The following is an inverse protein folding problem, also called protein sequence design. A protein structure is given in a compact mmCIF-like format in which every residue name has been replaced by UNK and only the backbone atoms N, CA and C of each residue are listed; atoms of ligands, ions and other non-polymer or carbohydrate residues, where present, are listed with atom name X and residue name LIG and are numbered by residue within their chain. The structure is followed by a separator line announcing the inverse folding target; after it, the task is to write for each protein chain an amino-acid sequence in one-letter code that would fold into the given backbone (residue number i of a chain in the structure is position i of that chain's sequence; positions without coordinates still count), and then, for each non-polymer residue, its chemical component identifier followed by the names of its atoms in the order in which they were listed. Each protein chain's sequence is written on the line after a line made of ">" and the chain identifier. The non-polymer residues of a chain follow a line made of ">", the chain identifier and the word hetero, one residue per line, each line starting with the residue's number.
data_IF_753495746712
#
_entry.id   IF_753495746712
#
_cell.length_a   1.000
_cell.length_b   1.000
_cell.length_c   1.000
_cell.angle_alpha   90.00
_cell.angle_beta   90.00
_cell.angle_gamma   90.00
#
_symmetry.space_group_name_H-M   'P 1'
#
loop_
_entity.id
_entity.type
_entity.pdbx_description
1 polymer ?
#
# COMPACT_ATOMS: atom_id res chain seq x y z
N UNK A 1 -9.98 8.76 -31.10
CA UNK A 1 -9.23 9.64 -30.19
C UNK A 1 -8.89 8.74 -29.30
N UNK A 2 -7.61 8.24 -28.94
CA UNK A 2 -7.53 7.43 -28.39
C UNK A 2 -7.35 7.59 -26.72
N UNK A 3 -7.71 7.15 -25.79
CA UNK A 3 -7.77 6.47 -24.11
C UNK A 3 -7.46 5.18 -24.36
N UNK A 4 -6.18 4.54 -24.65
CA UNK A 4 -5.68 3.57 -24.72
C UNK A 4 -5.74 2.86 -22.89
N UNK A 5 -6.43 1.95 -22.64
CA UNK A 5 -5.75 1.23 -21.19
C UNK A 5 -4.68 1.13 -20.99
N UNK A 6 -4.28 1.57 -20.48
CA UNK A 6 -2.97 1.38 -19.68
C UNK A 6 -3.21 0.82 -18.47
N UNK A 7 -3.64 -0.70 -18.73
CA UNK A 7 -3.33 -1.59 -17.85
C UNK A 7 -1.91 -1.56 -17.01
N UNK A 8 -1.80 -0.74 -15.88
CA UNK A 8 -0.49 -0.20 -15.43
C UNK A 8 0.66 -0.92 -15.74
N UNK A 9 1.74 0.00 -15.91
CA UNK A 9 3.63 -0.65 -16.68
C UNK A 9 4.06 -1.03 -15.23
N UNK A 10 3.31 -1.00 -14.36
CA UNK A 10 4.43 -0.56 -12.84
C UNK A 10 3.99 -1.84 -11.90
N UNK A 11 4.77 -2.32 -10.98
CA UNK A 11 4.14 -4.04 -10.00
C UNK A 11 4.53 -2.94 -8.99
N UNK A 12 3.49 -2.98 -7.48
CA UNK A 12 4.01 -2.30 -6.32
C UNK A 12 3.75 -3.27 -5.44
N UNK A 13 4.66 -3.37 -4.27
CA UNK A 13 4.40 -4.49 -3.13
C UNK A 13 4.68 -3.79 -2.05
N UNK A 14 3.76 -4.17 -1.00
CA UNK A 14 3.58 -3.50 -0.35
C UNK A 14 3.87 -4.44 1.01
N UNK A 15 4.83 -3.91 2.25
CA UNK A 15 4.98 -4.32 3.31
C UNK A 15 4.06 -4.48 4.33
N UNK A 16 3.97 -5.45 4.73
CA UNK A 16 2.50 -6.13 5.68
C UNK A 16 2.24 -4.80 6.81
N UNK A 17 3.16 -4.30 7.38
CA UNK A 17 2.77 -3.26 8.19
C UNK A 17 2.78 -2.05 7.93
N UNK A 18 3.48 -1.78 6.37
CA UNK A 18 2.62 -0.39 5.68
C UNK A 18 1.22 -0.92 5.59
N UNK A 19 0.75 -1.99 5.13
CA UNK A 19 -0.64 -2.08 4.69
C UNK A 19 -1.25 -2.12 6.13
N UNK A 20 -0.90 -2.58 7.33
CA UNK A 20 -1.41 -2.05 8.83
C UNK A 20 -1.59 -1.10 8.96
N UNK A 21 -0.92 0.20 8.51
CA UNK A 21 -0.85 1.69 8.83
C UNK A 21 -1.81 2.81 8.37
N UNK A 22 -2.87 1.43 6.82
CA UNK A 22 -3.96 1.96 6.47
C UNK A 22 -4.77 2.09 7.16
N UNK A 23 -6.33 3.00 6.87
CA UNK A 23 -7.39 2.43 7.67
C UNK A 23 -7.97 2.07 7.52
N UNK A 24 -8.32 1.98 5.48
CA UNK A 24 -9.14 0.57 4.95
C UNK A 24 -8.07 0.22 4.06
N UNK A 25 -7.22 -0.71 4.05
CA UNK A 25 -6.34 -1.89 3.64
C UNK A 25 -6.81 -2.18 2.16
N UNK A 26 -7.90 -2.39 2.58
CA UNK A 26 -8.48 -3.39 1.33
C UNK A 26 -9.51 -2.42 0.13
N UNK A 27 -9.47 -1.00 0.28
CA UNK A 27 -9.69 0.47 -0.33
C UNK A 27 -8.49 0.38 -1.48
N UNK A 28 -7.24 0.99 -0.52
CA UNK A 28 -5.98 1.25 -0.78
C UNK A 28 -5.70 -0.20 -1.83
N UNK A 29 -5.47 -1.02 -1.42
CA UNK A 29 -5.07 -2.33 -2.22
C UNK A 29 -5.80 -2.41 -3.22
N UNK A 30 -7.18 -1.86 -3.50
CA UNK A 30 -8.30 -2.38 -4.51
C UNK A 30 -8.17 -0.82 -5.78
N UNK A 31 -7.87 0.30 -5.06
CA UNK A 31 -7.40 1.70 -5.93
C UNK A 31 -6.17 1.35 -6.30
N UNK A 32 -5.07 1.44 -5.53
CA UNK A 32 -3.73 0.33 -6.51
C UNK A 32 -4.16 -0.50 -7.89
N UNK A 33 -5.07 -1.66 -7.14
CA UNK A 33 -5.16 -2.44 -8.69
C UNK A 33 -5.60 -1.76 -10.13
N UNK A 34 -6.28 -0.69 -9.79
CA UNK A 34 -7.03 0.03 -11.01
C UNK A 34 -5.68 0.92 -12.20
N UNK A 35 -4.78 0.89 -11.21
CA UNK A 35 -3.29 1.72 -12.23
C UNK A 35 -2.01 0.95 -12.34
N UNK A 36 -2.15 -0.03 -11.32
CA UNK A 36 -0.73 -0.87 -11.28
C UNK A 36 -1.43 -2.15 -12.05
N UNK A 37 0.38 -3.20 -12.74
CA UNK A 37 0.00 -4.04 -13.48
C UNK A 37 0.04 -5.53 -12.29
N UNK A 38 0.40 -5.10 -11.81
CA UNK A 38 0.50 -6.07 -10.22
C UNK A 38 0.20 -5.78 -9.16
N UNK A 39 -0.34 -6.19 -8.16
CA UNK A 39 0.35 -5.58 -6.85
C UNK A 39 0.06 -6.75 -5.51
N UNK A 40 1.03 -6.82 -4.72
CA UNK A 40 1.13 -8.07 -3.64
C UNK A 40 1.87 -7.27 -2.55
N UNK A 41 1.37 -8.31 -1.70
CA UNK A 41 2.30 -8.08 -0.13
C UNK A 41 3.68 -9.04 0.15
N UNK A 42 4.49 -8.14 0.41
CA UNK A 42 6.11 -9.51 1.10
C UNK A 42 6.07 -8.88 2.69
N UNK A 43 6.75 -10.11 3.02
CA UNK A 43 7.02 -9.62 4.76
C UNK A 43 7.99 -10.36 5.36
N UNK A 44 8.85 -10.05 5.88
CA UNK A 44 9.54 -10.90 6.90
C UNK A 44 8.70 -11.95 7.90
N UNK A 45 7.62 -11.37 7.78
CA UNK A 45 6.64 -12.10 9.02
C UNK A 45 6.00 -13.42 8.55
N UNK A 46 6.55 -14.98 9.27
CA UNK A 46 5.82 -15.55 8.13
C UNK A 46 4.71 -15.68 7.86
N UNK A 47 5.00 -16.63 6.37
CA UNK A 47 3.23 -17.04 5.72
C UNK A 47 2.07 -16.35 6.35
N UNK A 48 1.97 -17.69 7.15
CA UNK A 48 0.69 -17.89 7.79
C UNK A 48 0.18 -16.06 8.53
N UNK A 49 1.12 -15.35 8.82
CA UNK A 49 0.80 -14.21 9.44
C UNK A 49 0.16 -13.24 8.29
N UNK A 50 0.91 -13.11 7.35
CA UNK A 50 0.38 -12.27 5.79
C UNK A 50 -1.26 -12.70 5.12
N UNK A 51 -0.88 -14.39 5.25
CA UNK A 51 -2.30 -14.92 4.60
C UNK A 51 -3.58 -14.57 5.45
N UNK A 52 -3.51 -14.76 6.71
CA UNK A 52 -4.26 -14.55 7.70
C UNK A 52 -4.99 -12.84 7.54
N UNK A 53 -3.82 -12.06 7.75
CA UNK A 53 -4.08 -10.89 7.48
C UNK A 53 -5.19 -10.63 6.02
N UNK A 54 -4.36 -10.85 4.73
CA UNK A 54 -5.15 -10.46 4.20
C UNK A 54 -5.56 -11.24 3.84
N UNK A 55 -6.61 -12.53 4.24
CA UNK A 55 -7.76 -12.93 4.15
C UNK A 55 -9.20 -12.05 5.42
N UNK A 56 -8.42 -11.76 6.46
CA UNK A 56 -9.04 -10.90 7.17
C UNK A 56 -9.63 -9.60 6.98
N UNK A 57 -8.87 -8.90 6.05
CA UNK A 57 -8.66 -7.82 5.37
C UNK A 57 -9.53 -7.53 3.33
N UNK A 58 -9.66 -9.23 3.45
CA UNK A 58 -10.07 -9.29 2.03
C UNK A 58 -9.70 -8.85 0.95
N UNK A 59 -8.00 -8.87 1.31
CA UNK A 59 -7.30 -8.37 0.27
C UNK A 59 -6.91 -9.29 -1.13
N UNK A 60 -7.30 -8.91 -2.35
CA UNK A 60 -7.10 -9.73 -3.64
C UNK A 60 -5.49 -9.44 -4.11
N UNK A 61 -4.29 -10.45 -3.49
CA UNK A 61 -3.22 -9.84 -4.14
C UNK A 61 -3.03 -11.03 -5.14
N UNK A 62 -2.00 -10.47 -6.31
CA UNK A 62 -1.46 -11.11 -7.36
C UNK A 62 -0.53 -11.79 -6.62
N UNK A 63 0.73 -11.34 -5.92
CA UNK A 63 2.12 -12.20 -5.36
C UNK A 63 1.84 -12.18 -3.79
N UNK A 64 2.77 -12.96 -3.14
CA UNK A 64 2.93 -13.20 -1.54
C UNK A 64 4.40 -13.19 -1.77
N UNK A 65 5.39 -13.30 -0.42
CA UNK A 65 6.50 -13.00 0.47
C UNK A 65 6.60 -14.67 0.05
N UNK A 66 7.29 -15.24 -0.65
CA UNK A 66 8.07 -17.07 -0.60
C UNK A 66 8.56 -16.88 1.13
N UNK A 67 8.62 -18.20 1.34
CA UNK A 67 9.61 -18.96 2.88
C UNK A 67 10.71 -18.19 2.83
N UNK A 68 11.04 -17.65 1.71
CA UNK A 68 13.29 -17.17 1.72
C UNK A 68 12.90 -15.99 2.31
N UNK A 69 12.21 -14.81 2.95
CA UNK A 69 12.25 -13.54 3.08
C UNK A 69 11.77 -12.64 2.04
N UNK A 70 11.87 -11.15 2.41
CA UNK A 70 11.54 -10.38 1.76
C UNK A 70 12.52 -10.02 0.34
N UNK A 71 13.88 -9.90 0.43
CA UNK A 71 14.57 -9.58 -0.50
C UNK A 71 14.39 -10.82 -1.47
N UNK A 72 14.64 -11.91 -1.52
CA UNK A 72 14.28 -12.85 -2.36
C UNK A 72 13.18 -13.25 -2.93
N UNK A 73 11.92 -12.32 -2.21
CA UNK A 73 10.42 -12.22 -2.96
C UNK A 73 10.64 -11.13 -3.79
N UNK A 74 11.38 -9.99 -3.74
CA UNK A 74 11.50 -9.25 -4.75
C UNK A 74 12.39 -9.40 -5.82
N UNK A 75 13.47 -9.99 -5.78
CA UNK A 75 14.27 -10.19 -6.67
C UNK A 75 13.60 -11.05 -7.81
N UNK A 76 12.27 -12.63 -7.28
CA UNK A 76 11.72 -12.86 -7.73
C UNK A 76 10.79 -12.17 -8.47
N UNK A 77 9.85 -11.45 -8.20
CA UNK A 77 9.05 -10.95 -8.38
C UNK A 77 9.55 -9.89 -9.46
N UNK A 78 10.62 -9.04 -9.30
CA UNK A 78 11.40 -8.48 -10.34
C UNK A 78 11.91 -9.46 -11.57
N UNK A 79 12.23 -10.62 -11.29
CA UNK A 79 12.44 -11.81 -12.92
C UNK A 79 10.89 -11.98 -13.18
N UNK A 80 10.19 -12.23 -12.87
CA UNK A 80 8.65 -12.95 -13.31
C UNK A 80 8.03 -11.99 -13.83
N UNK A 81 7.73 -10.43 -13.20
CA UNK A 81 7.05 -9.76 -13.77
C UNK A 81 8.24 -8.43 -14.33
N UNK A 82 8.09 -8.41 -15.74
CA UNK A 82 8.69 -7.70 -16.30
C UNK A 82 7.67 -6.20 -16.35
N UNK A 83 8.13 -5.68 -15.57
CA UNK A 83 7.35 -3.84 -15.50
C UNK A 83 8.34 -2.88 -15.52
N UNK A 84 7.86 -2.11 -16.62
CA UNK A 84 9.14 -0.92 -16.27
C UNK A 84 9.00 -0.26 -15.27
N UNK A 85 8.47 -0.38 -14.07
CA UNK A 85 8.70 0.42 -12.63
C UNK A 85 8.22 -0.58 -11.77
N UNK A 86 9.05 -0.59 -10.71
CA UNK A 86 8.93 -1.33 -9.34
C UNK A 86 9.33 -0.90 -7.98
N UNK A 87 7.91 -0.71 -7.57
CA UNK A 87 7.68 0.45 -6.07
C UNK A 87 7.76 -0.36 -5.03
N UNK A 88 8.51 -0.44 -4.14
CA UNK A 88 8.33 -1.13 -3.13
C UNK A 88 7.74 0.50 -2.03
N UNK A 89 6.63 -0.53 -0.93
CA UNK A 89 5.65 0.42 0.14
C UNK A 89 6.42 -0.20 1.02
N UNK A 90 7.02 0.72 2.14
CA UNK A 90 7.24 0.12 3.68
C UNK A 90 6.98 1.42 4.47
N UNK A 91 7.78 0.98 5.95
CA UNK A 91 7.50 1.99 7.02
C UNK A 91 8.99 2.46 7.60
N UNK A 92 10.20 1.55 7.30
CA UNK A 92 11.07 1.62 7.97
C UNK A 92 12.51 1.81 7.09
N UNK A 93 13.88 2.19 7.75
CA UNK A 93 14.68 2.62 7.15
C UNK A 93 15.62 1.53 6.48
N UNK A 94 15.16 0.15 7.15
CA UNK A 94 15.18 -1.58 6.89
C UNK A 94 14.63 -1.86 5.22
N UNK A 95 13.61 -1.12 4.95
CA UNK A 95 12.73 -1.44 4.05
C UNK A 95 13.64 -0.48 2.95
N UNK A 96 13.61 0.76 3.14
CA UNK A 96 14.57 1.40 2.09
C UNK A 96 15.58 0.68 1.58
N UNK A 97 16.68 0.17 2.62
CA UNK A 97 17.75 -0.66 2.13
C UNK A 97 17.24 -1.98 1.34
N UNK A 98 16.27 -2.80 1.64
CA UNK A 98 15.54 -3.70 0.88
C UNK A 98 15.04 -3.52 -0.53
N UNK A 99 14.95 -2.39 -0.64
CA UNK A 99 14.12 -1.95 -1.97
C UNK A 99 15.37 -1.75 -2.80
N UNK A 100 16.37 -0.31 -2.28
CA UNK A 100 17.70 -0.36 -3.06
C UNK A 100 18.71 -1.76 -3.30
N UNK A 101 18.78 -2.60 -2.59
CA UNK A 101 19.36 -3.45 -2.87
C UNK A 101 18.77 -4.26 -3.71
N UNK A 102 17.35 -4.66 -4.12
CA UNK A 102 16.34 -5.28 -4.75
C UNK A 102 16.27 -4.51 -5.90
N UNK A 103 16.93 -2.82 -6.36
CA UNK A 103 16.93 -2.45 -7.51
C UNK A 103 15.17 -1.95 -7.20
N UNK A 104 14.35 -1.98 -6.35
CA UNK A 104 13.26 -1.13 -6.14
C UNK A 104 12.83 -0.23 -5.86
N UNK A 105 12.27 0.78 -6.25
CA UNK A 105 12.22 2.50 -5.71
C UNK A 105 10.66 2.22 -4.39
N UNK A 106 11.66 2.87 -3.48
CA UNK A 106 11.37 2.69 -1.71
C UNK A 106 10.25 4.12 -2.08
N UNK A 107 9.10 3.97 -1.54
CA UNK A 107 8.28 4.89 -0.99
C UNK A 107 7.65 4.76 0.60
N UNK A 108 7.79 5.70 0.85
CA UNK A 108 7.18 5.61 2.45
C UNK A 108 5.59 5.53 2.43
N UNK A 109 4.95 4.87 3.42
CA UNK A 109 3.43 4.11 3.26
C UNK A 109 2.54 5.70 3.12
N UNK A 110 3.10 6.70 4.11
CA UNK A 110 2.38 8.24 4.17
C UNK A 110 2.71 8.85 3.12
N UNK A 111 3.98 8.75 2.40
CA UNK A 111 3.82 9.76 1.02
C UNK A 111 3.08 8.87 -0.32
N UNK A 112 3.16 7.24 -0.26
CA UNK A 112 1.99 6.77 -0.66
C UNK A 112 0.53 7.06 -0.36
N UNK A 113 -0.07 6.81 0.55
CA UNK A 113 -1.19 7.30 1.04
C UNK A 113 -1.62 8.46 0.43
N UNK A 114 -0.88 9.77 0.99
CA UNK A 114 -0.85 11.24 0.38
C UNK A 114 -1.04 11.24 -0.95
N UNK A 115 -0.21 10.77 -1.84
CA UNK A 115 0.00 10.90 -3.10
C UNK A 115 -1.54 10.08 -4.22
N UNK A 116 -2.14 9.06 -2.97
CA UNK A 116 -3.41 7.68 -3.77
C UNK A 116 -4.32 8.38 -2.65
N UNK A 117 -4.26 9.36 -2.24
CA UNK A 117 -5.31 9.74 -1.38
C UNK A 117 -6.08 8.68 -0.41
N UNK A 118 -5.51 8.21 0.19
CA UNK A 118 -5.64 6.39 0.62
C UNK A 118 -5.73 7.06 2.60
N UNK A 119 -6.32 6.94 3.08
CA UNK A 119 -6.72 6.95 4.61
C UNK A 119 -5.55 6.39 5.33
N UNK A 120 -4.84 7.00 6.59
CA UNK A 120 -3.89 6.17 7.47
C UNK A 120 -5.01 6.02 8.54
N UNK A 121 -4.67 4.85 9.07
CA UNK A 121 -4.95 4.59 10.32
C UNK A 121 -4.24 5.57 11.64
N UNK A 122 -5.72 6.12 11.76
CA UNK A 122 -4.92 7.36 13.26
C UNK A 122 -4.76 8.55 12.88
N UNK A 123 -4.94 9.00 11.25
CA UNK A 123 -5.16 10.17 10.95
C UNK A 123 -7.05 10.13 10.81
N UNK A 124 -7.49 10.24 11.83
CA UNK A 124 -8.51 11.18 11.58
C UNK A 124 -7.97 12.90 11.86
N UNK A 125 -7.84 12.50 10.92
CA UNK A 125 -7.49 14.37 10.43
C UNK A 125 -8.96 15.03 11.20
N UNK A 126 -8.89 16.19 11.76
CA UNK A 126 -9.33 17.00 12.75
C UNK A 126 -10.79 16.87 11.75
N UNK A 127 -12.06 16.13 12.59
CA UNK A 127 -13.32 16.30 12.08
C UNK A 127 -13.58 17.44 12.26
N UNK A 128 -13.38 18.28 11.12
CA UNK A 128 -14.66 19.69 11.17
C UNK A 128 -16.01 19.30 11.56
N UNK A 129 -16.10 19.69 13.00
CA UNK A 129 -17.41 19.71 13.79
C UNK A 129 -18.35 20.05 13.18
N UNK A 130 -19.41 19.60 12.10
CA UNK A 130 -20.42 20.34 11.50
C UNK A 130 -21.24 21.01 12.63
N UNK A 131 -21.13 21.02 13.61
CA UNK A 131 -21.45 21.96 15.00
C UNK A 131 -20.89 23.01 14.94
N UNK A 132 -19.64 23.22 14.42
CA UNK A 132 -19.11 25.03 14.75
C UNK A 132 -20.13 26.28 14.03
N UNK A 133 -21.04 26.19 13.58
CA UNK A 133 -22.39 26.97 13.19
C UNK A 133 -23.11 27.37 14.02
N UNK A 134 -23.32 27.73 15.37
CA UNK A 134 -24.10 29.05 15.55
C UNK A 134 -24.33 29.06 16.68
N UNK A 135 -23.63 30.45 16.73
CA UNK A 135 -23.76 31.40 18.28
C UNK A 135 -25.43 31.93 18.82
N UNK A 136 -25.76 30.78 18.93
CA UNK A 136 -27.04 31.37 19.95
C UNK A 136 -26.92 31.42 21.18
N UNK A 137 -26.71 33.05 21.41
CA UNK A 137 -26.99 34.02 22.43
C UNK A 137 -28.08 34.36 22.44
N UNK A 138 -29.30 33.22 22.02
CA UNK A 138 -30.52 33.81 22.50
C UNK A 138 -31.62 32.84 23.25
N UNK A 139 -31.01 32.28 24.27
CA UNK A 139 -32.14 31.93 25.16
C UNK A 139 -32.49 32.56 26.03
N UNK A 140 -33.81 33.93 26.03
CA UNK A 140 -35.10 34.11 27.14
C UNK A 140 -34.76 33.52 28.43
#
# INVERSE_FOLDING_TARGET
>A
MAAGGGQGTMTLAFELEALKHLADPNAAFSDARTWTKYVGVVSEKPTYVVTNFTRKERIRQDFFSGPRGVKESLENVMRQFDTDRHVFIGTTDDDREMAEETGWEFLPVEDAAEAAEWAIAGDDGPVEDPFEDDGRDDWP
#
